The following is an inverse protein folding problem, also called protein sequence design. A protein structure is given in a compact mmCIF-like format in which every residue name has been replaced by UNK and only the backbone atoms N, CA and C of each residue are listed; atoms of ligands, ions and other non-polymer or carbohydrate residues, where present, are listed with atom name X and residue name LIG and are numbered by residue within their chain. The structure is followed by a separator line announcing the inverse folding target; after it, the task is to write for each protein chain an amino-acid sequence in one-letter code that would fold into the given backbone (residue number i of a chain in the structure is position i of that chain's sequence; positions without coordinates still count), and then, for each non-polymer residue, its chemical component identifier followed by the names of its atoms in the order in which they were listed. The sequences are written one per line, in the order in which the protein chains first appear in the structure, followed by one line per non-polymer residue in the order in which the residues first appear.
data_IF_108468768362
#
_entry.id   IF_108468768362
#
_cell.length_a   1.000
_cell.length_b   1.000
_cell.length_c   1.000
_cell.angle_alpha   90.00
_cell.angle_beta   90.00
_cell.angle_gamma   90.00
#
_symmetry.space_group_name_H-M   'P 1'
#
loop_
_entity.id
_entity.type
_entity.pdbx_description
1 polymer ?
#
# COMPACT_ATOMS: atom_id res chain seq x y z
N UNK A 1 9.08 -10.19 -21.01
CA UNK A 1 9.63 -9.05 -21.25
C UNK A 1 9.08 -7.77 -19.79
N UNK A 2 7.88 -8.31 -19.25
CA UNK A 2 7.67 -7.22 -17.90
C UNK A 2 8.46 -7.64 -16.99
N UNK A 3 9.09 -8.51 -16.91
CA UNK A 3 10.26 -8.71 -15.79
C UNK A 3 11.47 -7.87 -15.51
N UNK A 4 12.02 -7.92 -17.08
CA UNK A 4 12.73 -6.53 -17.57
C UNK A 4 12.51 -5.03 -17.63
N UNK A 5 11.08 -5.08 -17.19
CA UNK A 5 10.85 -3.68 -17.53
C UNK A 5 10.54 -3.34 -15.95
N UNK A 6 10.03 -4.10 -15.11
CA UNK A 6 10.09 -4.05 -13.68
C UNK A 6 11.50 -3.11 -13.47
N UNK A 7 12.24 -4.11 -14.07
CA UNK A 7 14.12 -4.55 -13.37
C UNK A 7 14.44 -2.53 -13.60
N UNK A 8 14.21 -2.56 -14.87
CA UNK A 8 14.57 -1.00 -15.29
C UNK A 8 13.85 0.16 -14.81
N UNK A 9 12.47 0.14 -14.13
CA UNK A 9 11.54 0.54 -13.31
C UNK A 9 12.29 1.18 -11.97
N UNK A 10 12.95 0.15 -11.34
CA UNK A 10 13.45 -0.31 -10.10
C UNK A 10 14.62 0.67 -10.29
N UNK A 11 15.25 0.90 -10.53
CA UNK A 11 16.75 1.25 -11.46
C UNK A 11 16.44 2.88 -11.71
N UNK A 12 15.71 3.18 -11.93
CA UNK A 12 15.31 4.69 -12.62
C UNK A 12 14.93 5.88 -11.35
N UNK A 13 15.47 7.03 -10.92
CA UNK A 13 14.69 7.88 -10.26
C UNK A 13 13.82 8.96 -10.57
N UNK A 14 14.03 8.76 -12.51
CA UNK A 14 13.50 10.02 -13.10
C UNK A 14 11.97 9.61 -13.35
N UNK A 15 10.65 10.87 -12.85
CA UNK A 15 9.51 10.61 -12.73
C UNK A 15 9.23 10.17 -14.19
N UNK A 16 9.81 10.93 -15.28
CA UNK A 16 9.33 11.20 -16.59
C UNK A 16 9.37 9.94 -17.19
N UNK A 17 10.88 9.50 -16.95
CA UNK A 17 11.66 7.90 -17.43
C UNK A 17 10.39 6.88 -16.79
N UNK A 18 9.87 6.93 -15.52
CA UNK A 18 9.27 6.15 -14.67
C UNK A 18 7.79 5.62 -15.00
N UNK A 19 7.64 6.86 -15.89
CA UNK A 19 5.83 7.10 -16.00
C UNK A 19 5.92 6.08 -17.52
N UNK A 20 7.02 6.50 -18.16
CA UNK A 20 7.09 5.73 -19.64
C UNK A 20 6.93 4.35 -19.45
N UNK A 21 8.50 3.78 -18.69
CA UNK A 21 7.77 2.38 -18.32
C UNK A 21 6.65 1.12 -17.46
N UNK A 22 5.73 2.29 -16.86
CA UNK A 22 4.78 2.78 -16.57
C UNK A 22 3.64 1.99 -17.61
N UNK A 23 3.73 3.03 -18.20
CA UNK A 23 2.42 2.84 -19.14
C UNK A 23 2.65 1.61 -20.72
N UNK A 24 4.00 0.93 -20.86
CA UNK A 24 4.49 0.15 -21.19
C UNK A 24 4.13 -1.09 -20.37
N UNK A 25 3.98 -1.27 -19.24
CA UNK A 25 3.50 -2.70 -18.97
C UNK A 25 2.06 -2.30 -18.48
N UNK A 26 1.48 -1.28 -18.37
CA UNK A 26 -0.34 -1.15 -18.84
C UNK A 26 -0.44 -1.93 -20.24
N UNK A 27 0.34 -1.42 -21.14
CA UNK A 27 0.05 -1.68 -22.67
C UNK A 27 -0.09 -3.14 -22.47
N UNK A 28 1.41 -3.78 -21.83
CA UNK A 28 0.92 -5.19 -21.97
C UNK A 28 0.36 -5.82 -21.24
N UNK A 29 -0.07 -5.32 -20.04
CA UNK A 29 -1.11 -6.04 -18.90
C UNK A 29 -2.74 -6.30 -19.88
N UNK A 30 -2.92 -5.31 -20.58
CA UNK A 30 -4.05 -5.04 -21.98
C UNK A 30 -3.91 -6.19 -22.73
N UNK A 31 -2.59 -6.03 -23.22
CA UNK A 31 -2.23 -7.31 -24.51
C UNK A 31 -2.74 -8.86 -24.08
N UNK A 32 -2.04 -8.77 -22.85
CA UNK A 32 -2.67 -10.37 -22.41
C UNK A 32 -3.18 -10.47 -21.00
N UNK A 33 -4.41 -9.56 -20.89
CA UNK A 33 -4.97 -9.44 -20.01
C UNK A 33 -5.14 -11.29 -18.75
N UNK A 34 -4.29 -10.71 -18.04
CA UNK A 34 -3.58 -11.89 -17.30
C UNK A 34 -5.02 -12.58 -16.42
N UNK A 35 -4.89 -11.33 -15.77
CA UNK A 35 -6.53 -11.25 -14.52
C UNK A 35 -7.25 -9.83 -14.94
N UNK A 36 -8.73 -10.27 -14.87
CA UNK A 36 -9.60 -8.81 -14.43
C UNK A 36 -9.64 -8.35 -13.54
N UNK A 37 -9.16 -7.20 -13.38
CA UNK A 37 -9.44 -6.48 -12.52
C UNK A 37 -10.71 -5.71 -12.06
N UNK A 38 -11.49 -5.89 -10.71
CA UNK A 38 -12.69 -5.66 -10.53
C UNK A 38 -13.13 -4.47 -9.51
N UNK A 39 -12.58 -4.23 -8.87
CA UNK A 39 -12.49 -2.91 -8.27
C UNK A 39 -10.92 -2.83 -7.47
N UNK A 40 -10.50 -2.17 -6.75
CA UNK A 40 -10.07 -1.30 -5.55
C UNK A 40 -10.13 -1.72 -4.64
N UNK A 41 -9.79 -2.66 -3.54
CA UNK A 41 -10.44 -3.34 -2.24
C UNK A 41 -10.16 -2.02 -1.17
N UNK A 42 -10.45 -1.72 0.23
CA UNK A 42 -9.98 -0.73 0.56
C UNK A 42 -9.32 -1.40 1.61
N UNK A 43 -8.31 -0.53 2.37
CA UNK A 43 -7.42 -1.09 3.33
C UNK A 43 -8.44 -1.30 4.63
N UNK A 44 -8.53 -2.63 4.78
CA UNK A 44 -9.41 -3.03 6.02
C UNK A 44 -8.66 -3.17 7.59
N UNK A 45 -9.22 -2.29 8.49
CA UNK A 45 -9.05 -1.87 10.03
C UNK A 45 -9.99 -2.06 10.82
N UNK A 46 -10.25 -2.23 12.29
CA UNK A 46 -11.10 -2.19 13.16
C UNK A 46 -10.13 -2.18 14.76
N UNK A 47 -10.81 -1.01 15.12
CA UNK A 47 -10.40 -1.02 16.62
C UNK A 47 -11.13 -0.99 17.39
N UNK A 48 -11.11 -0.51 19.06
CA UNK A 48 -11.44 -0.03 20.31
C UNK A 48 -10.69 0.43 21.06
N UNK A 49 -11.71 1.88 21.61
CA UNK A 49 -10.72 2.19 22.28
C UNK A 49 -10.99 2.17 23.78
N UNK A 50 -11.90 1.07 23.96
CA UNK A 50 -12.30 1.01 25.40
C UNK A 50 -11.29 0.25 26.49
N UNK A 51 -10.45 0.33 26.23
CA UNK A 51 -8.91 -0.27 26.87
C UNK A 51 -7.68 0.63 26.66
N UNK A 52 -7.77 1.13 25.49
CA UNK A 52 -6.50 1.53 24.23
C UNK A 52 -6.70 2.24 23.68
N UNK A 53 -5.89 3.72 23.35
CA UNK A 53 -6.15 5.31 22.89
C UNK A 53 -4.89 5.07 22.10
N UNK A 54 -4.79 6.08 21.39
CA UNK A 54 -3.71 6.41 20.35
C UNK A 54 -3.90 5.70 19.42
N UNK A 55 -4.94 5.08 18.67
CA UNK A 55 -4.56 4.65 17.49
C UNK A 55 -4.43 5.47 16.16
N UNK A 56 -3.91 5.11 14.90
CA UNK A 56 -4.06 5.64 13.81
C UNK A 56 -5.61 6.09 13.36
N UNK A 57 -6.04 7.55 12.68
CA UNK A 57 -6.93 7.89 12.38
C UNK A 57 -6.75 8.58 11.52
N UNK A 58 -7.39 9.60 10.53
CA UNK A 58 -7.12 10.19 9.42
C UNK A 58 -6.56 11.69 10.24
N UNK A 59 -6.65 11.67 10.94
CA UNK A 59 -5.85 13.01 11.90
C UNK A 59 -4.72 13.16 11.89
N UNK A 60 -4.36 11.59 12.32
CA UNK A 60 -3.11 11.13 12.63
C UNK A 60 -2.82 9.43 12.18
N UNK A 61 -2.29 9.74 10.94
CA UNK A 61 -2.42 8.40 9.75
C UNK A 61 -1.20 7.86 10.14
N UNK A 62 -0.29 7.49 11.17
CA UNK A 62 1.40 7.13 11.49
C UNK A 62 1.37 5.63 10.89
N UNK A 63 0.13 4.92 10.60
CA UNK A 63 0.10 3.64 10.20
C UNK A 63 -1.00 2.98 9.99
N UNK A 64 -1.23 1.96 8.85
CA UNK A 64 -2.20 1.53 8.39
C UNK A 64 -3.10 0.73 10.10
N UNK A 65 -4.45 0.88 10.16
CA UNK A 65 -5.04 -0.12 11.03
C UNK A 65 -5.16 -2.10 10.31
N UNK A 66 -5.01 -2.36 9.72
CA UNK A 66 -4.74 -3.69 9.36
C UNK A 66 -3.12 -4.64 9.92
N UNK A 67 -4.08 -5.22 10.71
CA UNK A 67 -3.14 -6.40 11.86
C UNK A 67 -2.35 -7.41 10.87
N UNK A 68 -2.84 -7.27 9.46
CA UNK A 68 -1.77 -8.17 8.85
C UNK A 68 -0.61 -7.43 8.19
N UNK A 69 -0.46 -6.14 8.25
CA UNK A 69 0.37 -4.87 8.09
C UNK A 69 2.07 -5.15 8.45
N UNK A 70 2.84 -5.19 7.70
CA UNK A 70 4.20 -4.82 7.79
C UNK A 70 4.13 -4.22 9.25
N UNK A 71 3.81 -2.92 9.32
CA UNK A 71 3.36 -1.58 10.19
C UNK A 71 2.56 -1.85 11.37
N UNK A 72 2.52 -3.11 11.57
CA UNK A 72 1.38 -3.38 12.65
C UNK A 72 2.51 -3.11 14.07
N UNK A 73 3.87 -3.21 13.63
CA UNK A 73 4.28 -3.42 15.32
C UNK A 73 4.56 -1.85 15.52
N UNK A 74 4.23 -1.03 14.41
CA UNK A 74 4.16 0.91 15.13
C UNK A 74 3.14 1.11 15.77
N UNK A 75 1.73 1.04 15.00
CA UNK A 75 0.57 0.48 16.08
C UNK A 75 0.55 0.13 17.62
N UNK A 76 1.25 -1.14 17.39
CA UNK A 76 1.25 -1.41 19.31
C UNK A 76 2.12 -1.33 19.92
N UNK A 77 3.38 0.01 19.56
CA UNK A 77 4.37 0.18 20.40
C UNK A 77 3.69 1.45 20.52
N UNK A 78 2.62 2.21 19.98
CA UNK A 78 2.17 3.32 20.28
C UNK A 78 0.82 4.07 20.83
N UNK A 79 0.21 2.48 21.30
CA UNK A 79 -1.06 2.85 21.87
C UNK A 79 -0.40 2.98 23.56
N UNK A 80 -1.27 3.29 24.29
CA UNK A 80 -1.52 3.44 25.46
C UNK A 80 -3.02 3.02 25.82
N UNK A 81 -2.55 2.65 27.17
CA UNK A 81 -4.17 2.32 28.17
C UNK A 81 -4.74 3.27 27.89
N UNK A 82 -6.22 3.32 28.13
CA UNK A 82 -7.18 4.15 28.57
C UNK A 82 -7.28 4.55 29.75
N UNK A 83 -7.15 5.76 29.89
CA UNK A 83 -7.45 5.91 31.76
C UNK A 83 -8.75 5.30 32.56
#
# INVERSE_FOLDING_TARGET
EATATLDKLAATADPAAQKTLVDSLEARFNDVAPVIPLFSGPAWGAYTDQRFTGWPSSDNPYATLSARSATTVLVLTSLKPAK
#
